data_IF_261088392407
#
_entry.id   IF_261088392407
#
_cell.length_a   1.000
_cell.length_b   1.000
_cell.length_c   1.000
_cell.angle_alpha   90.00
_cell.angle_beta   90.00
_cell.angle_gamma   90.00
#
_symmetry.space_group_name_H-M   'P 1'
#
loop_
_entity.id
_entity.type
_entity.pdbx_description
1 polymer ?
#
# COMPACT_ATOMS: atom_id res chain seq x y z
N UNK A 1 -16.89 25.35 -32.62
CA UNK A 1 -16.67 23.98 -32.49
C UNK A 1 -18.52 23.44 -31.85
N UNK A 2 -19.34 23.28 -33.10
CA UNK A 2 -20.72 23.05 -32.51
C UNK A 2 -20.95 21.71 -32.01
N UNK A 3 -20.02 21.18 -31.06
CA UNK A 3 -20.24 19.54 -31.15
C UNK A 3 -20.39 19.79 -29.44
N UNK A 4 -21.60 19.51 -28.80
CA UNK A 4 -22.08 19.63 -27.25
C UNK A 4 -21.22 18.80 -26.57
N UNK A 5 -21.04 18.42 -25.30
CA UNK A 5 -20.70 17.92 -24.80
C UNK A 5 -20.68 16.44 -24.30
N UNK A 6 -19.60 15.39 -24.90
CA UNK A 6 -19.81 13.91 -25.48
C UNK A 6 -20.66 13.46 -24.32
N UNK A 7 -21.64 12.40 -24.70
CA UNK A 7 -22.52 11.58 -23.46
C UNK A 7 -20.73 9.88 -23.02
N UNK A 8 -21.65 9.83 -22.02
CA UNK A 8 -20.60 8.50 -21.02
C UNK A 8 -20.17 7.35 -21.83
N UNK A 9 -20.93 7.00 -22.73
CA UNK A 9 -20.44 5.70 -23.72
C UNK A 9 -19.29 6.72 -24.64
N UNK A 10 -19.91 7.94 -24.81
CA UNK A 10 -18.73 8.02 -25.92
C UNK A 10 -17.43 8.38 -25.11
N UNK A 11 -17.02 8.93 -23.84
CA UNK A 11 -15.75 8.89 -23.37
C UNK A 11 -15.30 7.34 -22.76
N UNK A 12 -16.64 6.31 -22.21
CA UNK A 12 -16.05 4.97 -22.32
C UNK A 12 -14.83 3.96 -23.45
N UNK A 13 -15.54 4.62 -25.03
CA UNK A 13 -15.60 3.96 -26.29
C UNK A 13 -13.99 5.24 -26.50
N UNK A 14 -13.70 6.48 -25.83
CA UNK A 14 -12.36 6.70 -26.35
C UNK A 14 -11.52 6.29 -25.18
N UNK A 15 -11.29 6.35 -24.21
CA UNK A 15 -10.71 6.29 -23.10
C UNK A 15 -10.10 4.20 -23.21
N UNK A 16 -11.06 3.52 -23.79
CA UNK A 16 -10.99 2.07 -24.28
C UNK A 16 -9.96 1.98 -25.67
N UNK A 17 -10.08 2.83 -26.39
CA UNK A 17 -8.94 2.49 -27.31
C UNK A 17 -7.40 3.31 -26.87
N UNK A 18 -7.35 3.89 -25.63
CA UNK A 18 -5.99 3.98 -25.49
C UNK A 18 -5.38 2.50 -24.86
N UNK A 19 -3.75 2.21 -25.15
CA UNK A 19 -3.20 1.75 -24.83
C UNK A 19 -2.47 2.25 -23.32
N UNK A 20 -2.39 0.87 -22.54
CA UNK A 20 -2.58 1.36 -20.98
C UNK A 20 -1.62 1.60 -20.49
N UNK A 21 -0.31 0.56 -21.08
CA UNK A 21 0.80 0.72 -21.05
C UNK A 21 1.81 1.98 -21.71
N UNK A 22 1.56 2.10 -22.84
CA UNK A 22 1.79 3.70 -22.85
C UNK A 22 1.44 5.11 -22.43
N UNK A 23 -0.05 4.85 -21.27
CA UNK A 23 -0.67 5.70 -20.74
C UNK A 23 -0.07 6.02 -19.42
N UNK A 24 0.59 4.73 -19.41
CA UNK A 24 1.24 4.31 -17.46
C UNK A 24 2.86 5.14 -17.60
N UNK A 25 3.42 4.91 -18.56
CA UNK A 25 4.57 5.39 -19.10
C UNK A 25 4.69 7.09 -19.08
N UNK A 26 3.85 7.46 -20.01
CA UNK A 26 3.58 8.99 -20.35
C UNK A 26 3.10 9.34 -18.98
N UNK A 27 2.50 9.48 -18.36
CA UNK A 27 1.99 10.05 -17.37
C UNK A 27 2.79 9.93 -16.09
N UNK A 28 3.36 9.03 -15.93
CA UNK A 28 4.62 8.73 -14.71
C UNK A 28 6.05 9.69 -15.59
N UNK A 29 6.48 9.52 -16.57
CA UNK A 29 7.23 10.63 -17.28
C UNK A 29 7.31 11.80 -17.01
N UNK A 30 5.60 12.63 -17.26
CA UNK A 30 5.41 13.59 -17.03
C UNK A 30 5.71 14.16 -15.37
N UNK A 31 5.08 13.00 -15.03
CA UNK A 31 5.03 13.18 -13.15
C UNK A 31 6.44 13.43 -12.88
N UNK A 32 7.28 12.44 -13.39
CA UNK A 32 8.89 12.97 -12.62
C UNK A 32 9.19 14.12 -12.85
N UNK A 33 8.52 15.05 -14.56
CA UNK A 33 9.55 15.75 -14.40
C UNK A 33 9.21 16.84 -13.41
N UNK A 34 7.45 17.21 -12.90
CA UNK A 34 6.86 17.93 -11.90
C UNK A 34 7.20 17.69 -10.52
N UNK A 35 7.90 16.28 -10.44
CA UNK A 35 8.26 16.16 -9.12
C UNK A 35 10.03 15.72 -8.75
N UNK A 36 10.79 17.15 -8.91
CA UNK A 36 11.84 17.18 -9.04
C UNK A 36 12.61 16.99 -7.71
N UNK A 37 13.52 15.49 -6.94
CA UNK A 37 14.15 15.21 -5.91
C UNK A 37 12.83 15.19 -4.59
N UNK A 38 12.51 14.03 -4.58
CA UNK A 38 12.15 14.04 -3.00
C UNK A 38 13.31 12.44 -3.15
N UNK A 39 13.88 12.62 -2.19
CA UNK A 39 15.25 12.17 -1.54
C UNK A 39 15.05 11.36 -0.36
N UNK A 40 13.87 10.28 -0.38
CA UNK A 40 13.35 9.58 0.66
C UNK A 40 14.86 8.60 1.29
N UNK A 41 14.92 8.94 2.68
CA UNK A 41 15.64 8.04 3.38
C UNK A 41 15.82 6.91 3.03
N UNK A 42 14.71 6.23 2.94
CA UNK A 42 14.85 4.41 2.23
C UNK A 42 14.06 4.60 0.55
N UNK A 43 14.57 3.88 -0.42
CA UNK A 43 13.78 3.42 -1.43
C UNK A 43 12.53 2.45 -1.48
N UNK A 44 11.11 2.81 -1.13
CA UNK A 44 10.89 1.18 -1.15
C UNK A 44 9.60 1.41 -2.56
N UNK A 45 9.18 0.57 -3.01
CA UNK A 45 8.30 0.23 -3.82
C UNK A 45 7.40 -1.61 -3.00
N UNK A 46 6.23 -1.03 -2.87
CA UNK A 46 5.45 -1.48 -2.35
C UNK A 46 4.17 -2.22 -3.30
N UNK A 47 3.76 -3.39 -3.54
CA UNK A 47 3.23 -4.33 -4.61
C UNK A 47 1.63 -4.63 -3.83
N UNK A 48 0.70 -4.28 -4.07
CA UNK A 48 -0.76 -4.18 -3.79
C UNK A 48 -1.78 -4.72 -4.95
N UNK A 49 -2.67 -5.49 -4.79
CA UNK A 49 -3.49 -5.75 -5.47
C UNK A 49 -4.81 -5.13 -5.22
N UNK A 50 -5.54 -4.37 -5.70
CA UNK A 50 -6.99 -4.07 -5.39
C UNK A 50 -8.01 -4.36 -6.69
N UNK A 51 -9.15 -5.01 -5.65
CA UNK A 51 -10.03 -4.95 -6.55
C UNK A 51 -11.44 -3.50 -7.12
N UNK A 52 -11.40 -3.83 -8.20
CA UNK A 52 -12.56 -2.72 -8.54
C UNK A 52 -13.87 -2.92 -8.43
N UNK A 53 -14.49 -3.07 -7.28
CA UNK A 53 -15.99 -3.62 -7.62
C UNK A 53 -16.80 -3.13 -7.68
N UNK A 54 -17.16 -1.70 -8.01
CA UNK A 54 -17.99 -1.60 -8.95
C UNK A 54 -18.34 -1.58 -10.76
N UNK A 55 -17.21 -2.75 -10.83
CA UNK A 55 -17.29 -3.36 -12.66
C UNK A 55 -17.82 -4.51 -12.49
N UNK A 56 -18.41 -5.10 -11.08
CA UNK A 56 -18.90 -6.11 -10.78
C UNK A 56 -20.42 -6.27 -11.23
N UNK A 57 -20.79 -6.74 -12.25
CA UNK A 57 -22.33 -7.00 -12.86
C UNK A 57 -23.06 -8.41 -12.46
N UNK A 58 -24.00 -8.06 -11.77
CA UNK A 58 -24.87 -9.31 -11.76
C UNK A 58 -25.48 -9.17 -13.62
N UNK A 59 -24.91 -10.01 -14.88
CA UNK A 59 -25.95 -9.80 -15.99
C UNK A 59 -26.76 -10.90 -15.69
N UNK A 60 -28.66 -10.01 -16.30
CA UNK A 60 -29.36 -11.06 -16.44
C UNK A 60 -29.32 -12.15 -16.96
N UNK A 61 -27.88 -11.76 -17.80
CA UNK A 61 -27.91 -13.33 -19.07
C UNK A 61 -27.75 -14.70 -17.64
N UNK A 62 -28.08 -15.87 -17.44
CA UNK A 62 -27.73 -16.67 -17.49
C UNK A 62 -27.07 -17.34 -17.30
N UNK A 63 -25.87 -17.43 -16.31
CA UNK A 63 -24.41 -17.94 -16.64
C UNK A 63 -23.46 -16.48 -17.46
N UNK A 64 -23.65 -15.45 -17.25
CA UNK A 64 -22.40 -14.85 -17.09
C UNK A 64 -21.66 -13.55 -16.04
N UNK A 65 -21.25 -14.16 -14.98
CA UNK A 65 -20.77 -13.61 -13.93
C UNK A 65 -19.17 -12.43 -14.53
N UNK A 66 -19.79 -11.64 -15.10
CA UNK A 66 -18.07 -10.74 -15.24
C UNK A 66 -17.65 -10.30 -14.09
N UNK A 67 -17.10 -10.71 -14.23
CA UNK A 67 -15.44 -10.42 -12.85
C UNK A 67 -15.32 -9.31 -13.00
N UNK A 68 -15.05 -8.92 -11.08
CA UNK A 68 -14.47 -7.32 -11.81
C UNK A 68 -13.08 -7.29 -11.74
N UNK A 69 -12.74 -5.78 -12.20
CA UNK A 69 -11.33 -5.73 -12.48
C UNK A 69 -10.56 -5.68 -11.09
N UNK A 70 -9.68 -6.55 -11.61
CA UNK A 70 -8.76 -6.68 -10.36
C UNK A 70 -6.95 -6.21 -10.90
N UNK A 71 -6.60 -5.45 -10.59
CA UNK A 71 -5.51 -5.17 -10.62
C UNK A 71 -4.18 -5.28 -9.70
N UNK A 72 -2.89 -5.24 -9.91
CA UNK A 72 -1.73 -5.32 -9.24
C UNK A 72 -1.26 -4.07 -9.44
N UNK A 73 -0.59 -3.40 -8.37
CA UNK A 73 -0.06 -1.71 -8.21
C UNK A 73 1.32 -2.24 -7.92
N UNK A 74 2.20 -1.07 -8.70
CA UNK A 74 3.85 -1.27 -8.01
C UNK A 74 3.82 0.78 -7.72
N UNK A 75 3.36 1.03 -6.18
CA UNK A 75 3.48 2.14 -5.41
C UNK A 75 5.36 2.39 -4.84
N UNK A 76 5.79 3.63 -5.57
CA UNK A 76 6.93 4.18 -5.38
C UNK A 76 6.82 5.07 -4.43
N UNK A 77 7.85 5.44 -3.45
CA UNK A 77 7.81 6.15 -2.13
C UNK A 77 8.97 6.93 -2.47
N UNK A 78 9.76 7.10 -3.62
CA UNK A 78 10.75 8.17 -3.71
C UNK A 78 10.16 9.13 -4.62
N UNK A 79 8.71 8.40 -5.82
CA UNK A 79 8.33 9.59 -6.33
C UNK A 79 6.77 10.14 -5.67
N UNK A 80 6.19 9.00 -4.35
CA UNK A 80 5.03 9.62 -4.05
C UNK A 80 3.57 8.78 -5.14
N UNK A 81 4.25 8.03 -6.10
CA UNK A 81 3.31 7.57 -7.07
C UNK A 81 3.34 6.03 -7.79
N UNK A 82 2.26 5.41 -8.17
CA UNK A 82 2.13 4.34 -8.26
C UNK A 82 2.95 3.87 -9.67
N UNK A 83 3.94 3.58 -9.73
CA UNK A 83 4.58 4.04 -11.44
C UNK A 83 4.11 2.59 -12.18
N UNK A 84 3.22 1.78 -11.96
CA UNK A 84 2.85 0.64 -12.10
C UNK A 84 1.91 0.01 -12.52
N UNK A 85 0.54 -0.05 -12.97
CA UNK A 85 -0.95 -0.90 -12.89
C UNK A 85 -0.97 -1.62 -13.79
N UNK A 86 -0.83 -3.31 -12.87
CA UNK A 86 -1.19 -3.83 -14.39
C UNK A 86 -2.68 -5.05 -13.99
N UNK A 87 -3.13 -5.16 -15.21
CA UNK A 87 -4.44 -5.92 -14.89
C UNK A 87 -4.05 -7.41 -14.04
N UNK A 88 -4.52 -8.01 -12.95
CA UNK A 88 -4.43 -9.58 -12.80
C UNK A 88 -5.86 -10.08 -13.66
N UNK A 89 -5.15 -11.20 -14.40
CA UNK A 89 -5.79 -12.29 -15.43
C UNK A 89 -6.87 -12.52 -14.39
N UNK A 90 -7.76 -13.46 -15.02
CA UNK A 90 -9.22 -14.06 -14.60
C UNK A 90 -8.86 -15.50 -13.68
N UNK A 91 -7.87 -15.73 -14.84
CA UNK A 91 -7.56 -17.21 -14.53
C UNK A 91 -6.38 -17.44 -13.37
N UNK A 92 -5.58 -16.03 -13.16
CA UNK A 92 -4.20 -16.05 -12.46
C UNK A 92 -4.96 -15.14 -11.13
N UNK A 93 -3.26 -15.05 -10.59
CA UNK A 93 -3.79 -14.38 -9.22
C UNK A 93 -2.75 -13.58 -9.54
N UNK A 94 -2.38 -12.52 -8.03
CA UNK A 94 -1.02 -11.85 -7.51
C UNK A 94 -0.14 -12.21 -7.68
N UNK A 95 0.61 -13.60 -6.89
CA UNK A 95 1.64 -14.23 -6.81
C UNK A 95 2.38 -14.19 -8.58
N UNK A 96 2.17 -14.82 -9.65
CA UNK A 96 2.77 -14.93 -10.90
C UNK A 96 2.67 -13.22 -11.32
N UNK A 97 1.26 -12.62 -11.30
CA UNK A 97 2.04 -11.13 -11.65
C UNK A 97 3.22 -10.35 -10.84
N UNK A 98 3.25 -10.53 -9.87
CA UNK A 98 4.27 -9.69 -8.85
C UNK A 98 5.65 -10.46 -9.51
N UNK A 99 5.88 -11.46 -9.91
CA UNK A 99 7.15 -12.12 -10.67
C UNK A 99 7.16 -11.43 -11.63
N UNK A 100 6.15 -11.67 -12.46
CA UNK A 100 6.66 -10.93 -13.99
C UNK A 100 6.47 -9.53 -14.53
N UNK A 101 6.04 -9.02 -13.28
CA UNK A 101 6.46 -7.28 -12.77
C UNK A 101 7.59 -6.68 -12.86
N UNK A 102 8.12 -7.60 -11.43
CA UNK A 102 9.35 -7.13 -10.88
C UNK A 102 10.51 -8.31 -12.23
N UNK A 103 10.17 -9.07 -12.82
CA UNK A 103 11.36 -9.41 -13.89
C UNK A 103 11.86 -8.16 -15.23
N UNK A 104 11.13 -7.52 -15.06
CA UNK A 104 11.01 -6.46 -15.59
C UNK A 104 11.33 -4.87 -15.36
N UNK A 105 11.76 -5.16 -14.08
CA UNK A 105 12.46 -3.94 -13.26
C UNK A 105 13.95 -3.76 -12.71
N UNK A 106 14.31 -2.94 -12.82
CA UNK A 106 15.94 -2.69 -12.43
C UNK A 106 15.19 -2.77 -10.69
N UNK A 107 15.58 -2.87 -9.81
CA UNK A 107 15.28 -2.67 -8.19
C UNK A 107 16.73 -2.43 -7.32
N UNK A 108 17.90 -2.18 -8.12
CA UNK A 108 18.57 -2.09 -7.40
C UNK A 108 18.71 -0.69 -6.29
N UNK A 109 19.00 -0.96 -4.95
CA UNK A 109 19.05 0.31 -3.82
C UNK A 109 17.30 -0.04 -3.55
N UNK A 110 16.24 -0.61 -4.00
CA UNK A 110 15.06 -0.14 -3.64
C UNK A 110 14.61 -1.61 -2.94
N UNK A 111 13.68 -1.56 -1.36
CA UNK A 111 13.33 -2.44 -1.01
C UNK A 111 11.76 -2.28 -1.56
N UNK A 112 11.85 -4.17 -1.74
CA UNK A 112 10.36 -4.27 -2.44
C UNK A 112 9.63 -4.74 -0.99
N UNK A 113 8.24 -4.31 -0.96
CA UNK A 113 7.35 -4.95 0.05
C UNK A 113 6.17 -5.39 -0.29
N UNK A 114 5.46 -6.55 0.05
CA UNK A 114 3.75 -6.61 -0.08
C UNK A 114 2.92 -7.33 1.06
N UNK A 115 2.25 -7.75 1.02
CA UNK A 115 0.87 -8.54 1.36
C UNK A 115 1.63 -10.07 2.07
N UNK A 116 1.04 -10.14 3.26
CA UNK A 116 1.60 -11.88 3.27
C UNK A 116 1.39 -13.14 2.32
N UNK A 117 -0.11 -12.80 1.55
CA UNK A 117 -0.55 -14.02 0.62
C UNK A 117 0.80 -14.11 -0.72
N UNK A 118 0.90 -12.53 -1.06
CA UNK A 118 2.32 -12.52 -2.08
C UNK A 118 3.84 -13.07 -1.52
N UNK A 119 3.91 -13.52 -0.48
CA UNK A 119 4.95 -14.11 0.52
C UNK A 119 5.23 -15.16 -0.30
N UNK A 120 6.06 -15.08 -1.41
CA UNK A 120 6.28 -16.97 -2.05
C UNK A 120 7.64 -16.53 -2.27
N UNK A 121 8.37 -17.73 -2.30
CA UNK A 121 10.03 -17.93 -2.57
C UNK A 121 10.24 -17.13 -4.17
N UNK A 122 9.66 -17.54 -5.02
CA UNK A 122 9.46 -17.00 -6.93
C UNK A 122 9.77 -15.54 -6.48
N UNK A 123 8.93 -14.77 -5.92
CA UNK A 123 8.47 -13.38 -5.64
C UNK A 123 9.74 -12.67 -5.40
N UNK A 124 10.52 -13.81 -4.00
CA UNK A 124 11.62 -12.95 -3.44
C UNK A 124 12.90 -13.09 -4.17
N UNK A 125 12.63 -14.52 -5.01
CA UNK A 125 13.79 -14.87 -6.11
C UNK A 125 13.81 -13.62 -6.94
N UNK A 126 12.85 -13.00 -7.76
CA UNK A 126 12.81 -11.90 -8.92
C UNK A 126 13.27 -10.83 -8.29
N UNK A 127 12.79 -10.39 -7.01
CA UNK A 127 13.03 -9.03 -6.68
C UNK A 127 15.15 -9.25 -6.24
N UNK A 128 15.57 -10.63 -5.71
CA UNK A 128 17.10 -10.56 -5.45
C UNK A 128 17.71 -10.72 -6.71
N UNK A 129 17.09 -11.15 -7.85
CA UNK A 129 17.41 -11.61 -9.19
C UNK A 129 17.48 -9.66 -9.99
N UNK A 130 16.57 -9.32 -9.73
CA UNK A 130 16.54 -7.91 -10.60
C UNK A 130 17.10 -6.61 -9.53
N UNK A 131 18.14 -7.25 -8.91
CA UNK A 131 19.01 -6.72 -7.69
C UNK A 131 18.62 -5.98 -6.66
N UNK A 132 17.53 -5.97 -6.29
CA UNK A 132 16.90 -5.15 -4.82
C UNK A 132 16.99 -6.00 -3.50
N UNK A 133 16.17 -5.16 -2.80
CA UNK A 133 15.71 -5.68 -1.34
C UNK A 133 14.09 -6.15 -1.21
N UNK A 134 13.87 -7.31 -0.04
CA UNK A 134 12.91 -7.05 0.30
C UNK A 134 12.71 -7.23 1.92
N UNK A 135 11.52 -6.12 2.20
CA UNK A 135 11.08 -6.80 3.52
C UNK A 135 9.90 -7.16 3.85
N UNK A 136 9.28 -7.99 4.08
CA UNK A 136 7.97 -8.98 3.63
C UNK A 136 7.49 -9.64 4.83
N UNK A 137 5.87 -9.26 4.92
CA UNK A 137 5.40 -10.15 6.45
C UNK A 137 4.94 -11.75 5.93
N UNK A 138 5.16 -12.28 6.82
CA UNK A 138 4.80 -14.17 7.38
C UNK A 138 3.68 -14.38 8.09
N UNK A 139 2.46 -14.71 7.36
CA UNK A 139 1.51 -14.78 8.44
C UNK A 139 0.91 -16.64 7.94
N UNK A 140 -0.46 -16.99 8.12
CA UNK A 140 -0.70 -17.86 8.37
C UNK A 140 -0.85 -19.16 7.13
N UNK A 141 -0.22 -18.46 6.30
CA UNK A 141 -0.72 -19.12 4.85
C UNK A 141 0.92 -19.97 4.81
N UNK A 142 1.98 -19.16 5.05
CA UNK A 142 3.10 -20.12 5.60
C UNK A 142 3.10 -20.06 7.13
N UNK A 143 2.12 -21.27 7.49
CA UNK A 143 1.67 -21.67 8.89
C UNK A 143 3.36 -22.03 9.72
N UNK A 144 3.79 -22.72 9.17
CA UNK A 144 5.17 -23.40 9.86
C UNK A 144 6.17 -22.33 10.28
N UNK A 145 6.21 -21.19 9.41
CA UNK A 145 7.20 -20.50 9.36
C UNK A 145 6.62 -19.32 10.41
N UNK A 146 5.57 -19.19 10.20
CA UNK A 146 5.02 -18.19 10.87
C UNK A 146 4.93 -19.28 12.42
N UNK A 147 4.78 -19.90 12.71
CA UNK A 147 4.90 -20.52 13.83
C UNK A 147 6.33 -20.71 14.64
N UNK A 148 6.70 -20.81 13.85
CA UNK A 148 8.26 -21.00 14.35
C UNK A 148 8.87 -19.36 14.44
N UNK A 149 8.29 -18.28 14.23
CA UNK A 149 8.75 -17.11 14.45
C UNK A 149 8.18 -16.68 15.58
N UNK A 150 6.90 -17.37 15.94
CA UNK A 150 6.26 -16.65 16.68
C UNK A 150 6.73 -17.53 17.83
N UNK A 151 7.38 -18.37 17.85
CA UNK A 151 7.83 -18.91 18.85
C UNK A 151 9.57 -18.02 19.26
N UNK A 152 9.76 -18.21 18.46
CA UNK A 152 11.17 -17.22 18.67
C UNK A 152 11.27 -16.19 19.10
N UNK A 153 10.33 -15.19 18.73
CA UNK A 153 10.10 -13.49 19.22
C UNK A 153 9.08 -14.39 20.36
N UNK A 154 8.82 -15.13 21.11
CA UNK A 154 8.45 -15.12 22.26
C UNK A 154 8.37 -13.77 23.56
N UNK A 155 7.75 -13.73 24.46
CA UNK A 155 8.23 -12.40 25.57
C UNK A 155 9.73 -12.17 26.21
N UNK A 156 10.17 -13.16 26.37
CA UNK A 156 11.24 -14.03 26.66
C UNK A 156 12.59 -13.18 26.55
N UNK A 157 12.36 -13.54 24.44
CA UNK A 157 13.36 -13.31 23.79
C UNK A 157 13.23 -12.31 23.44
N UNK A 158 11.96 -11.37 23.50
CA UNK A 158 11.92 -9.79 23.38
C UNK A 158 12.29 -8.90 24.33
N UNK A 159 12.35 -9.27 25.86
CA UNK A 159 12.88 -9.01 26.67
C UNK A 159 14.84 -8.79 27.01
N UNK A 160 15.08 -9.99 26.83
CA UNK A 160 16.64 -10.50 26.00
C UNK A 160 16.91 -8.93 24.96
N UNK A 161 15.97 -8.86 23.67
CA UNK A 161 16.59 -7.77 22.90
C UNK A 161 16.63 -6.79 23.34
N UNK A 162 15.47 -6.27 24.23
CA UNK A 162 15.27 -5.03 25.31
C UNK A 162 16.46 -4.78 26.04
N UNK A 163 16.86 -5.74 26.98
CA UNK A 163 17.83 -5.32 27.09
C UNK A 163 19.27 -5.03 26.73
N UNK A 164 19.53 -5.49 25.29
CA UNK A 164 21.00 -5.54 24.69
C UNK A 164 21.29 -6.66 24.64
N UNK A 165 20.77 -7.76 24.88
CA UNK A 165 21.92 -8.98 25.30
C UNK A 165 22.35 -10.03 24.46
N UNK A 166 21.47 -9.91 22.96
CA UNK A 166 21.78 -10.43 21.76
C UNK A 166 21.95 -9.39 20.60
N UNK A 167 22.15 -10.43 19.30
CA UNK A 167 22.57 -9.70 17.96
C UNK A 167 21.29 -9.18 17.79
N UNK A 168 20.68 -8.60 17.98
CA UNK A 168 19.25 -7.72 17.87
C UNK A 168 19.44 -6.69 18.06
N UNK A 169 18.43 -6.19 17.25
CA UNK A 169 17.82 -4.81 17.98
C UNK A 169 17.00 -3.62 17.99
N UNK A 170 16.43 -3.12 18.69
CA UNK A 170 14.74 -3.03 19.32
C UNK A 170 14.72 -1.29 19.39
N UNK A 171 13.82 -0.62 18.77
CA UNK A 171 13.16 0.25 18.90
C UNK A 171 11.61 0.95 19.27
N UNK A 172 11.38 1.74 19.70
CA UNK A 172 9.61 2.04 19.67
C UNK A 172 9.66 3.74 19.48
N UNK A 173 8.48 3.38 18.56
CA UNK A 173 7.50 4.91 18.86
C UNK A 173 6.28 4.60 19.35
N UNK A 174 5.89 5.63 19.30
CA UNK A 174 4.28 6.10 19.67
C UNK A 174 3.40 7.24 18.94
N UNK A 175 2.37 7.46 19.02
CA UNK A 175 1.45 8.18 18.03
C UNK A 175 0.14 8.64 18.74
N UNK A 176 -0.49 9.47 18.42
CA UNK A 176 -2.04 9.30 18.83
C UNK A 176 -2.99 9.43 17.63
N UNK A 177 -3.50 8.69 17.51
CA UNK A 177 -4.63 9.16 16.37
C UNK A 177 -6.24 8.53 16.59
N UNK A 178 -6.95 9.71 16.60
CA UNK A 178 -7.79 10.45 17.03
C UNK A 178 -8.27 10.06 17.97
N UNK A 179 -8.86 8.93 18.99
CA UNK A 179 -9.39 9.07 20.63
C UNK A 179 -8.31 7.67 21.11
N UNK A 180 -7.28 6.81 19.90
CA UNK A 180 -6.61 6.19 20.30
C UNK A 180 -4.84 6.43 20.66
N UNK A 181 -3.91 5.89 21.41
CA UNK A 181 -2.90 6.13 21.95
C UNK A 181 -2.36 4.62 20.96
N UNK A 182 -1.33 4.37 20.42
CA UNK A 182 -0.33 3.77 19.43
C UNK A 182 0.78 3.46 20.15
N UNK A 183 1.22 2.77 20.39
CA UNK A 183 2.39 2.08 19.93
C UNK A 183 3.04 1.12 19.47
N UNK A 184 4.24 1.54 18.75
CA UNK A 184 4.72 0.39 17.91
C UNK A 184 6.32 0.00 18.36
N UNK A 185 6.45 -1.46 18.42
CA UNK A 185 7.38 -1.95 19.08
C UNK A 185 8.16 -2.39 18.10
N UNK A 186 9.42 -2.58 17.71
CA UNK A 186 10.20 -3.14 16.74
C UNK A 186 11.28 -3.90 17.34
N UNK A 187 11.65 -5.01 16.45
CA UNK A 187 12.79 -5.98 16.83
C UNK A 187 12.47 -6.48 15.78
N UNK A 188 14.39 -6.47 15.68
CA UNK A 188 14.77 -7.23 14.77
C UNK A 188 16.32 -8.01 14.45
N UNK A 189 16.58 -9.43 14.10
CA UNK A 189 17.69 -9.96 14.54
C UNK A 189 18.42 -10.26 13.32
N UNK A 190 19.81 -10.85 13.39
CA UNK A 190 20.63 -11.74 12.43
C UNK A 190 20.26 -12.78 13.03
N UNK A 191 20.16 -13.47 13.69
CA UNK A 191 20.07 -14.84 14.25
C UNK A 191 19.23 -15.59 13.34
N UNK A 192 19.35 -16.19 12.29
CA UNK A 192 18.64 -16.80 11.12
C UNK A 192 19.13 -18.14 11.34
N UNK A 193 20.19 -18.47 11.90
CA UNK A 193 20.81 -19.90 11.68
C UNK A 193 20.19 -21.33 12.20
N UNK A 194 18.86 -20.51 13.23
CA UNK A 194 18.20 -21.84 13.59
C UNK A 194 16.87 -22.40 12.80
N UNK A 195 16.64 -21.62 11.67
CA UNK A 195 15.69 -21.54 10.50
C UNK A 195 16.14 -22.83 9.63
N UNK A 196 15.33 -23.93 9.23
CA UNK A 196 16.05 -25.10 8.36
C UNK A 196 16.15 -24.93 6.98
N UNK A 197 15.06 -24.27 6.65
CA UNK A 197 14.64 -23.84 5.19
C UNK A 197 15.04 -22.70 4.98
N UNK A 198 16.44 -21.94 5.05
CA UNK A 198 16.92 -20.47 4.68
C UNK A 198 17.20 -20.57 3.00
N UNK A 199 17.99 -22.04 2.90
CA UNK A 199 17.72 -21.86 1.63
C UNK A 199 16.66 -21.86 0.66
N UNK A 200 15.69 -21.89 0.48
CA UNK A 200 14.08 -21.56 0.08
C UNK A 200 14.11 -20.00 0.07
N UNK A 201 14.44 -19.20 0.96
CA UNK A 201 14.69 -17.48 1.26
C UNK A 201 15.69 -16.84 0.36
N UNK A 202 16.21 -16.85 -1.24
CA UNK A 202 16.95 -16.42 -1.40
C UNK A 202 17.12 -14.74 -1.08
N UNK A 203 18.63 -14.43 -0.43
CA UNK A 203 18.71 -13.59 0.50
C UNK A 203 18.54 -13.25 1.36
N UNK A 204 17.95 -14.08 2.39
CA UNK A 204 17.48 -13.98 3.93
C UNK A 204 18.23 -13.76 4.80
N UNK A 205 18.43 -12.44 5.14
CA UNK A 205 19.94 -12.34 6.21
C UNK A 205 19.00 -11.75 7.73
N UNK A 206 18.04 -11.15 7.86
CA UNK A 206 17.22 -10.93 9.19
C UNK A 206 15.41 -11.28 8.97
N UNK A 207 15.18 -11.47 10.59
CA UNK A 207 13.67 -11.72 10.67
C UNK A 207 13.65 -10.70 11.99
N UNK A 208 12.30 -10.39 11.79
CA UNK A 208 11.53 -8.90 12.84
C UNK A 208 10.17 -9.39 12.89
N UNK A 209 10.33 -8.36 14.10
CA UNK A 209 8.93 -8.12 14.70
C UNK A 209 8.43 -7.01 15.07
N UNK A 210 6.96 -6.66 14.62
CA UNK A 210 6.23 -5.23 14.35
C UNK A 210 5.46 -5.85 15.72
N UNK A 211 5.09 -5.29 17.13
CA UNK A 211 4.36 -5.34 18.34
C UNK A 211 3.37 -3.76 17.87
N UNK A 212 2.19 -4.06 18.17
CA UNK A 212 1.44 -2.80 17.46
C UNK A 212 0.56 -2.96 18.84
N UNK A 213 0.20 -2.08 19.81
CA UNK A 213 -0.38 -1.80 21.07
C UNK A 213 -1.23 -0.65 20.71
N UNK A 214 -2.96 -0.96 21.19
CA UNK A 214 -3.58 0.33 20.49
C UNK A 214 -4.67 0.17 21.65
N UNK A 215 -4.54 1.30 22.45
CA UNK A 215 -5.23 1.92 23.98
C UNK A 215 -6.07 2.61 23.12
N UNK A 216 -7.28 3.10 23.34
CA UNK A 216 -8.34 3.65 23.45
C UNK A 216 -9.64 3.49 24.47
N UNK A 217 -10.14 4.68 24.76
CA UNK A 217 -11.52 4.94 25.79
C UNK A 217 -12.35 4.71 25.11
N UNK A 218 -13.04 3.89 25.58
CA UNK A 218 -14.29 3.58 25.08
C UNK A 218 -15.86 3.43 25.82
N UNK A 219 -16.86 4.34 25.18
CA UNK A 219 -18.04 4.38 26.22
C UNK A 219 -18.92 2.36 26.19
N UNK A 220 -19.25 2.60 27.36
CA UNK A 220 -19.88 0.93 27.71
C UNK A 220 -20.75 1.59 28.27
N UNK A 221 -22.14 0.73 27.89
CA UNK A 221 -23.39 0.81 29.30
C UNK A 221 -22.97 0.19 30.25
N UNK A 222 -23.13 0.48 31.56
CA UNK A 222 -23.42 0.35 32.81
C UNK A 222 -24.15 -0.75 33.02
N UNK A 223 -23.62 -2.08 33.12
CA UNK A 223 -24.25 -3.59 33.42
C UNK A 223 -24.31 -3.87 34.66
N UNK A 224 -24.49 -3.00 36.00
CA UNK A 224 -24.45 -2.92 37.25
C UNK A 224 -26.41 -3.11 37.03
N UNK A 225 -27.15 -4.27 37.44
CA UNK A 225 -28.44 -4.31 37.73
C UNK A 225 -29.40 -3.52 38.39
N UNK A 226 -28.41 -2.07 38.95
CA UNK A 226 -29.87 -0.82 39.67
C UNK A 226 -28.72 0.31 38.93
N UNK A 227 -28.16 0.36 38.07
CA UNK A 227 -27.61 1.84 37.64
C UNK A 227 -28.86 2.67 36.72
N UNK A 228 -29.37 3.51 36.64
CA UNK A 228 -29.55 4.08 35.69
C UNK A 228 -28.52 4.20 34.63
N UNK A 229 -28.76 3.88 33.49
CA UNK A 229 -28.34 4.16 31.83
C UNK A 229 -27.34 4.74 31.60
N UNK A 230 -26.33 5.21 32.79
CA UNK A 230 -24.72 5.64 32.47
C UNK A 230 -24.13 4.99 31.35
N UNK A 231 -23.45 5.80 30.65
CA UNK A 231 -22.42 5.28 29.73
C UNK A 231 -20.91 5.51 30.57
N UNK A 232 -20.29 4.62 30.86
CA UNK A 232 -19.36 4.58 31.70
C UNK A 232 -17.61 4.56 30.61
N UNK A 233 -16.35 5.11 30.77
CA UNK A 233 -15.82 5.06 29.92
C UNK A 233 -14.71 3.72 30.36
N UNK A 234 -14.54 3.18 29.35
CA UNK A 234 -13.61 2.11 30.01
C UNK A 234 -12.59 2.17 29.14
N UNK A 235 -11.02 1.88 29.54
CA UNK A 235 -10.24 1.87 28.35
C UNK A 235 -9.64 0.01 28.12
N UNK A 236 -9.50 0.25 26.51
CA UNK A 236 -9.62 -0.86 25.91
C UNK A 236 -8.05 -0.72 25.16
N UNK A 237 -7.02 -2.40 25.74
CA UNK A 237 -6.28 -2.30 25.01
C UNK A 237 -6.08 -3.56 24.43
N UNK A 238 -5.51 -3.68 22.55
CA UNK A 238 -5.58 -4.43 21.73
C UNK A 238 -4.18 -4.83 21.32
N UNK A 239 -3.06 -5.70 21.14
CA UNK A 239 -2.12 -6.11 20.85
C UNK A 239 -2.04 -7.04 19.68
N UNK A 240 -1.41 -6.20 18.35
CA UNK A 240 -1.44 -7.21 17.20
C UNK A 240 0.14 -6.98 17.04
N UNK A 241 0.63 -8.29 16.78
CA UNK A 241 1.50 -8.83 16.23
C UNK A 241 1.75 -9.32 14.63
N UNK A 242 3.39 -9.09 14.14
CA UNK A 242 3.35 -9.05 12.65
C UNK A 242 4.75 -9.20 12.33
N UNK A 243 5.14 -10.78 12.08
CA UNK A 243 6.26 -11.34 11.78
C UNK A 243 6.76 -10.76 10.51
N UNK A 244 8.54 -10.58 9.73
CA UNK A 244 9.18 -9.90 8.58
C UNK A 244 9.88 -11.03 8.66
N UNK A 245 10.26 -10.82 7.58
CA UNK A 245 11.56 -11.66 6.98
C UNK A 245 11.73 -10.36 5.97
N UNK A 246 13.38 -10.50 5.36
CA UNK A 246 14.13 -9.39 5.19
C UNK A 246 15.22 -10.15 4.66
N UNK A 247 15.99 -9.26 3.40
CA UNK A 247 17.23 -9.96 2.43
C UNK A 247 18.25 -8.33 3.20
N UNK A 248 18.05 -7.52 4.08
CA UNK A 248 18.39 -6.58 4.75
C UNK A 248 19.45 -6.93 5.74
N UNK A 249 20.22 -6.22 6.01
CA UNK A 249 21.57 -6.67 7.29
C UNK A 249 20.57 -5.83 8.28
N UNK A 250 20.53 -6.25 9.71
CA UNK A 250 19.54 -5.54 10.69
C UNK A 250 20.16 -4.07 10.30
N UNK A 251 18.66 -3.83 10.41
CA UNK A 251 18.87 -1.89 10.31
C UNK A 251 17.60 -1.55 10.46
N UNK A 252 17.17 -1.40 12.17
CA UNK A 252 15.92 -1.33 12.81
C UNK A 252 15.17 -0.17 12.60
N UNK A 253 16.29 1.29 11.93
CA UNK A 253 15.37 2.45 11.45
C UNK A 253 14.86 2.16 9.78
N UNK A 254 15.50 1.66 9.18
CA UNK A 254 15.08 1.03 7.73
C UNK A 254 13.71 0.13 7.94
N UNK A 255 14.04 -0.94 8.77
CA UNK A 255 12.64 -2.03 8.57
C UNK A 255 11.37 -0.91 9.48
N UNK A 256 11.72 -0.06 10.35
CA UNK A 256 10.33 0.62 10.84
C UNK A 256 9.83 1.47 9.85
N UNK A 257 10.50 2.17 9.00
CA UNK A 257 10.53 2.99 7.73
C UNK A 257 9.50 2.14 6.94
N UNK A 258 10.12 0.88 6.55
CA UNK A 258 9.92 -0.09 5.40
C UNK A 258 8.41 -0.78 5.95
N UNK A 259 8.14 -1.06 6.94
CA UNK A 259 6.95 -1.92 8.01
C UNK A 259 5.62 -0.86 7.73
N UNK A 260 5.67 0.21 8.53
CA UNK A 260 5.35 1.70 8.60
C UNK A 260 4.52 1.73 6.91
N UNK A 261 5.12 2.28 5.97
CA UNK A 261 5.36 2.33 4.57
C UNK A 261 4.26 1.38 3.46
N UNK A 262 4.68 0.19 4.18
CA UNK A 262 3.89 -0.46 3.53
C UNK A 262 2.08 -0.34 3.66
N UNK A 263 1.71 -0.17 4.67
CA UNK A 263 -0.06 0.69 4.99
C UNK A 263 -0.09 1.78 4.52
N UNK A 264 0.92 2.32 4.08
CA UNK A 264 0.68 4.11 3.90
C UNK A 264 0.22 3.82 2.37
N UNK A 265 0.18 2.80 1.92
CA UNK A 265 -0.36 2.40 0.33
C UNK A 265 -2.02 2.06 0.19
N UNK A 266 -2.59 1.38 1.41
CA UNK A 266 -3.85 1.43 1.46
C UNK A 266 -4.82 2.98 2.37
N UNK A 267 -3.63 3.46 3.19
CA UNK A 267 -4.42 5.00 3.54
C UNK A 267 -4.17 6.12 2.41
N UNK A 268 -2.56 5.65 1.65
CA UNK A 268 -2.51 7.17 0.60
C UNK A 268 -3.33 7.07 -1.17
N UNK A 269 -3.69 5.52 -1.24
CA UNK A 269 -4.09 5.42 -2.19
C UNK A 269 -5.40 5.07 -2.67
N UNK A 270 -5.21 3.53 -2.22
CA UNK A 270 -7.14 2.73 -2.58
C UNK A 270 -8.03 3.61 -1.34
N UNK A 271 -7.73 3.99 0.14
CA UNK A 271 -8.72 4.82 0.13
C UNK A 271 -9.27 6.02 -0.37
N UNK A 272 -8.41 6.81 -1.26
CA UNK A 272 -8.98 7.93 -1.87
C UNK A 272 -9.36 7.34 -2.99
N UNK A 273 -8.91 6.37 -3.63
CA UNK A 273 -9.67 6.27 -4.91
C UNK A 273 -10.89 5.65 -4.44
N UNK A 274 -11.53 5.62 -3.54
CA UNK A 274 -13.11 4.94 -3.15
C UNK A 274 -13.52 6.17 -2.73
N UNK A 275 -12.90 7.07 -2.10
CA UNK A 275 -13.41 7.98 -1.35
C UNK A 275 -13.39 9.04 -2.23
N UNK A 276 -12.59 9.56 -2.43
CA UNK A 276 -12.43 10.80 -3.46
C UNK A 276 -12.91 10.67 -4.97
N UNK A 277 -12.25 9.99 -5.57
CA UNK A 277 -12.94 9.52 -6.73
C UNK A 277 -14.10 8.61 -6.78
N UNK A 278 -14.48 8.37 -6.31
CA UNK A 278 -15.69 7.21 -6.03
C UNK A 278 -15.71 5.71 -7.00
N UNK A 279 -14.77 5.29 -7.36
CA UNK A 279 -14.30 4.30 -7.70
C UNK A 279 -15.20 3.18 -7.56
N UNK A 280 -15.42 2.78 -6.70
CA UNK A 280 -16.23 1.79 -6.44
C UNK A 280 -17.89 1.73 -6.72
N UNK A 281 -17.79 3.27 -7.08
CA UNK A 281 -19.62 3.24 -7.77
C UNK A 281 -19.49 3.68 -9.27
N UNK A 282 -18.24 3.11 -9.84
CA UNK A 282 -18.22 3.35 -11.46
C UNK A 282 -18.63 2.01 -12.01
N UNK A 283 -19.78 1.91 -12.75
CA UNK A 283 -20.31 0.74 -13.38
C UNK A 283 -19.46 0.98 -14.55
N UNK A 284 -18.30 1.47 -15.32
CA UNK A 284 -18.15 0.72 -16.31
C UNK A 284 -17.86 -0.35 -16.30
N UNK A 285 -18.23 -1.58 -17.39
CA UNK A 285 -18.16 -2.78 -17.41
C UNK A 285 -17.09 -2.94 -18.34
N UNK A 286 -16.43 -1.88 -19.71
CA UNK A 286 -15.12 -2.23 -20.11
C UNK A 286 -14.05 -2.24 -19.12
N UNK A 287 -13.17 -3.07 -19.26
CA UNK A 287 -11.99 -3.41 -18.67
C UNK A 287 -10.96 -2.06 -18.59
N UNK A 288 -10.71 -2.32 -20.03
CA UNK A 288 -9.78 -1.41 -20.62
C UNK A 288 -9.77 -0.07 -20.38
N UNK A 289 -11.24 0.71 -20.31
CA UNK A 289 -11.51 1.97 -20.62
C UNK A 289 -11.41 1.90 -18.57
N UNK A 290 -11.78 1.02 -18.28
CA UNK A 290 -11.79 1.27 -16.37
C UNK A 290 -10.23 1.23 -16.41
N UNK A 291 -9.32 0.33 -16.60
CA UNK A 291 -8.13 0.33 -16.18
C UNK A 291 -7.39 2.04 -16.30
N UNK A 292 -7.92 2.25 -17.92
CA UNK A 292 -6.96 3.34 -18.06
C UNK A 292 -7.66 4.55 -17.67
N UNK A 293 -8.98 4.28 -16.82
CA UNK A 293 -9.30 5.40 -15.70
C UNK A 293 -8.69 5.51 -14.64
N UNK A 294 -8.23 4.26 -14.08
CA UNK A 294 -7.88 3.94 -12.66
C UNK A 294 -6.47 5.00 -12.80
N UNK A 295 -5.83 4.30 -14.07
CA UNK A 295 -3.98 5.38 -13.96
C UNK A 295 -4.43 6.45 -14.29
N UNK A 296 -5.50 6.91 -14.85
CA UNK A 296 -5.75 8.76 -14.59
C UNK A 296 -6.08 9.05 -13.57
N UNK A 297 -7.00 8.49 -12.59
CA UNK A 297 -6.89 8.52 -11.51
C UNK A 297 -5.72 8.63 -10.33
N UNK A 298 -4.89 7.82 -10.57
CA UNK A 298 -3.93 7.55 -9.68
C UNK A 298 -2.60 8.72 -9.81
N UNK A 299 -3.07 9.52 -11.40
CA UNK A 299 -1.93 10.12 -11.80
C UNK A 299 -2.43 11.96 -11.00
N UNK A 300 -3.77 11.72 -11.13
CA UNK A 300 -4.56 12.78 -10.53
C UNK A 300 -4.70 13.01 -9.07
N UNK A 301 -4.47 11.56 -8.56
CA UNK A 301 -4.03 11.99 -7.10
C UNK A 301 -2.73 12.12 -6.37
N UNK A 302 -1.87 12.18 -7.81
CA UNK A 302 -0.20 12.01 -7.40
C UNK A 302 -0.11 14.15 -7.05
N UNK A 303 -0.68 14.28 -8.25
CA UNK A 303 -0.78 15.68 -8.54
C UNK A 303 -1.38 16.42 -6.97
N UNK A 304 -2.50 15.98 -7.05
CA UNK A 304 -3.67 16.71 -5.78
C UNK A 304 -2.46 16.73 -4.06
N UNK A 305 -1.65 15.64 -4.15
CA UNK A 305 -1.48 14.92 -2.93
C UNK A 305 0.01 16.05 -2.61
N UNK A 306 0.44 16.52 -4.32
CA UNK A 306 1.93 17.30 -3.84
C UNK A 306 1.21 18.79 -3.45
N UNK A 307 -0.24 19.25 -4.36
CA UNK A 307 -0.55 20.31 -3.78
C UNK A 307 -1.46 20.69 -2.98
N UNK A 308 -1.47 19.32 -1.99
CA UNK A 308 -1.79 19.53 -0.76
C UNK A 308 -1.09 20.41 0.57
N UNK A 309 -0.12 20.29 0.57
CA UNK A 309 0.66 21.29 1.35
C UNK A 309 0.75 22.55 1.08
N UNK A 310 0.26 23.51 -0.04
CA UNK A 310 -0.29 24.80 -0.64
C UNK A 310 -1.89 24.90 -0.50
N UNK A 311 -2.23 24.16 -0.28
CA UNK A 311 -3.58 24.75 -0.50
C UNK A 311 -4.75 24.00 1.01
N UNK A 312 -3.63 23.72 1.98
CA UNK A 312 -4.15 23.08 3.32
C UNK A 312 -5.67 22.29 3.15
N UNK A 313 -5.90 21.77 2.12
CA UNK A 313 -7.74 21.22 2.43
C UNK A 313 -7.50 19.96 2.18
N UNK A 314 -8.41 19.58 2.36
CA UNK A 314 -8.56 17.84 2.43
C UNK A 314 -8.81 17.34 0.39
N UNK A 315 -8.27 16.84 -0.14
CA UNK A 315 -7.91 16.08 -0.99
C UNK A 315 -9.07 16.49 -2.27
N UNK A 316 -10.40 15.73 -1.53
CA UNK A 316 -11.64 15.71 -2.09
C UNK A 316 -11.94 17.56 -2.15
N UNK A 317 -11.48 18.14 -1.44
CA UNK A 317 -12.02 19.76 -1.62
C UNK A 317 -11.21 20.56 -2.70
N UNK A 318 -9.38 20.11 -2.72
CA UNK A 318 -8.65 20.25 -3.79
C UNK A 318 -9.24 19.66 -5.17
N UNK A 319 -9.85 19.05 -5.42
CA UNK A 319 -10.16 18.22 -6.57
C UNK A 319 -11.48 19.21 -6.67
N UNK A 320 -12.38 19.29 -5.85
CA UNK A 320 -13.62 19.96 -6.45
C UNK A 320 -13.35 21.19 -6.95
N UNK A 321 -12.85 22.14 -6.25
CA UNK A 321 -12.15 23.55 -6.48
C UNK A 321 -11.25 23.25 -7.73
N UNK A 322 -10.21 22.60 -8.37
CA UNK A 322 -9.60 22.68 -9.26
C UNK A 322 -11.20 22.01 -10.70
N UNK A 323 -11.77 21.68 -10.55
CA UNK A 323 -13.11 20.64 -11.06
C UNK A 323 -13.65 22.06 -11.43
N UNK A 324 -14.40 23.06 -10.90
CA UNK A 324 -14.80 24.22 -10.95
C UNK A 324 -14.04 25.13 -11.39
N UNK A 325 -12.27 25.61 -11.36
CA UNK A 325 -11.79 26.80 -11.70
C UNK A 325 -10.78 26.18 -12.85
N UNK A 326 -11.06 25.13 -13.39
CA UNK A 326 -9.70 24.33 -13.81
C UNK A 326 -8.68 25.49 -14.84
N UNK A 327 -9.34 26.15 -15.68
CA UNK A 327 -8.42 27.44 -16.38
C UNK A 327 -7.68 28.21 -15.69
N UNK A 328 -8.10 28.68 -13.94
CA UNK A 328 -7.23 29.63 -13.92
C UNK A 328 -6.40 28.90 -13.00
N UNK A 329 -6.77 27.73 -12.15
CA UNK A 329 -5.53 26.51 -11.30
C UNK A 329 -4.93 25.75 -11.63
N UNK A 330 -5.06 25.82 -13.18
CA UNK A 330 -4.26 24.61 -13.60
C UNK A 330 -2.55 25.13 -13.74
N UNK A 331 -2.82 26.27 -14.58
CA UNK A 331 -1.20 27.25 -14.29
C UNK A 331 -0.86 27.55 -13.18
N UNK A 332 -1.46 27.81 -11.95
CA UNK A 332 -0.81 28.08 -10.85
C UNK A 332 0.05 26.15 -10.05
N UNK A 333 -1.07 25.38 -10.34
CA UNK A 333 -0.70 23.99 -10.10
C UNK A 333 0.79 23.68 -10.88
N UNK A 334 0.79 23.71 -11.78
CA UNK A 334 1.84 23.05 -12.20
C UNK A 334 2.85 23.92 -12.03
N UNK A 335 2.64 25.82 -12.23
CA UNK A 335 4.17 26.70 -11.81
C UNK A 335 4.44 26.08 -10.03
N UNK A 336 3.33 25.48 -9.45
CA UNK A 336 3.96 25.44 -7.83
C UNK A 336 4.88 24.24 -8.36
N UNK A 337 3.65 23.01 -8.49
CA UNK A 337 4.76 21.88 -9.09
C UNK A 337 6.40 21.81 -9.66
N UNK A 338 6.90 22.98 -10.48
CA UNK A 338 7.68 22.61 -10.94
C UNK A 338 8.79 23.55 -10.07
N UNK A 339 8.11 24.78 -9.53
CA UNK A 339 8.79 25.24 -8.49
C UNK A 339 9.52 24.66 -7.10
N UNK A 340 9.03 23.83 -6.46
CA UNK A 340 9.05 22.78 -5.44
C UNK A 340 9.60 21.52 -5.59
#
# INVERSE_FOLDING_TARGET
>A
MTGGIPKANSYERIISLVNSDELNKILFNFFKTLTRNLNPEIKLRNFDGRVNNGSKRNTTVINEKKSPLNCLNCYDNEYGYCIETVPIDEKTNEIPTIENLINGMNLKGIISTWDALNTQTKNVKAVINAGGDYIIPIKGNQENFYNDLKLYFDSKKCEEIIAGNSNSVYYSESEKSHSAFIKYEYFQTSDISWYPNLSDWEGLHSFGLVKKTITKKVKVKNERKNAKKKMIEKTVTAIEYRYYISSKQVNIKEFSIATRQHWAVENKIHWHLDFTFRQDNNTTTNKKALLNLEIIHKFVLAVLSKAKPTYKKSLKLIRKHLSNNFEEFLPELFCYLMLN
#
